data_IF_996606053241
#
_entry.id   IF_996606053241
#
_cell.length_a   1.000
_cell.length_b   1.000
_cell.length_c   1.000
_cell.angle_alpha   90.00
_cell.angle_beta   90.00
_cell.angle_gamma   90.00
#
_symmetry.space_group_name_H-M   'P 1'
#
loop_
_entity.id
_entity.type
_entity.pdbx_description
1 polymer ?
#
# COMPACT_ATOMS: atom_id res chain seq x y z
N UNK A 1 -4.66 -23.10 10.23
CA UNK A 1 -4.33 -21.95 9.49
C UNK A 1 -2.86 -21.56 9.69
N UNK A 2 -2.02 -21.65 10.59
CA UNK A 2 -0.68 -21.53 10.55
C UNK A 2 0.03 -21.82 9.41
N UNK A 3 -0.20 -23.18 9.09
CA UNK A 3 0.65 -23.44 7.77
C UNK A 3 0.38 -23.06 6.67
N UNK A 4 -0.70 -22.14 6.23
CA UNK A 4 -1.46 -21.26 5.39
C UNK A 4 -0.27 -20.03 5.46
N UNK A 5 -0.97 -19.55 6.50
CA UNK A 5 0.17 -17.91 6.89
C UNK A 5 1.40 -18.31 6.37
N UNK A 6 2.11 -19.40 6.52
CA UNK A 6 3.47 -19.34 6.67
C UNK A 6 3.88 -19.86 5.07
N UNK A 7 3.23 -20.10 4.57
CA UNK A 7 2.99 -20.53 2.78
C UNK A 7 2.70 -19.00 2.08
N UNK A 8 2.15 -18.19 2.72
CA UNK A 8 1.36 -16.77 1.77
C UNK A 8 2.69 -16.18 2.51
N UNK A 9 3.17 -16.26 3.54
CA UNK A 9 4.60 -15.43 3.61
C UNK A 9 5.50 -15.90 3.06
N UNK A 10 5.82 -16.92 2.70
CA UNK A 10 6.95 -17.37 1.80
C UNK A 10 7.12 -17.06 0.46
N UNK A 11 5.71 -16.89 -0.24
CA UNK A 11 5.05 -16.89 -1.20
C UNK A 11 5.39 -14.23 -1.42
N UNK A 12 4.95 -14.32 -0.26
CA UNK A 12 5.01 -12.60 0.08
C UNK A 12 6.50 -12.31 -0.34
N UNK A 13 7.47 -13.29 0.21
CA UNK A 13 8.76 -13.09 0.21
C UNK A 13 9.61 -13.36 -1.41
N UNK A 14 8.77 -14.75 -1.68
CA UNK A 14 9.44 -14.69 -3.56
C UNK A 14 9.11 -13.52 -3.81
N UNK A 15 7.79 -12.81 -3.75
CA UNK A 15 6.99 -11.77 -4.87
C UNK A 15 8.02 -10.90 -5.07
N UNK A 16 9.26 -10.25 -3.78
CA UNK A 16 10.43 -9.59 -4.04
C UNK A 16 11.22 -9.53 -5.10
N UNK A 17 11.48 -10.97 -5.77
CA UNK A 17 11.99 -11.41 -6.99
C UNK A 17 11.55 -10.91 -8.06
N UNK A 18 10.19 -10.64 -8.33
CA UNK A 18 9.33 -9.56 -9.39
C UNK A 18 9.39 -8.27 -9.45
N UNK A 19 10.25 -7.53 -8.38
CA UNK A 19 10.43 -6.17 -8.59
C UNK A 19 11.33 -5.89 -10.10
N UNK A 20 10.17 -4.79 -10.63
CA UNK A 20 10.79 -4.31 -12.03
C UNK A 20 11.69 -4.06 -11.80
N UNK A 21 12.70 -3.87 -13.34
CA UNK A 21 14.17 -3.39 -13.29
C UNK A 21 13.95 -2.00 -13.03
N UNK A 22 14.68 -1.40 -12.31
CA UNK A 22 14.71 0.34 -12.61
C UNK A 22 15.37 0.93 -14.19
N UNK A 23 14.79 1.97 -14.23
CA UNK A 23 14.62 2.44 -15.95
C UNK A 23 15.44 3.69 -15.41
N UNK A 24 16.59 3.79 -16.56
CA UNK A 24 17.50 4.96 -16.41
C UNK A 24 17.34 5.79 -17.80
N UNK A 25 17.60 8.17 -17.23
CA UNK A 25 17.13 8.13 -18.92
C UNK A 25 18.47 8.00 -19.11
N UNK A 26 18.87 8.44 -20.31
CA UNK A 26 19.96 8.16 -20.98
C UNK A 26 20.79 9.68 -20.86
N UNK A 27 21.68 9.93 -21.76
CA UNK A 27 22.34 11.03 -21.88
C UNK A 27 21.92 11.96 -21.75
N UNK A 28 22.16 13.62 -20.73
CA UNK A 28 21.23 14.66 -21.43
C UNK A 28 19.95 14.97 -21.08
N UNK A 29 19.29 16.03 -21.46
CA UNK A 29 18.09 16.55 -21.01
C UNK A 29 17.14 16.02 -22.11
N UNK A 30 17.60 15.87 -23.30
CA UNK A 30 16.53 15.16 -24.08
C UNK A 30 15.87 13.68 -23.74
N UNK A 31 16.85 13.05 -24.01
CA UNK A 31 17.06 11.74 -23.44
C UNK A 31 16.03 11.78 -21.84
N UNK A 32 16.45 12.14 -20.81
CA UNK A 32 15.67 12.64 -19.72
C UNK A 32 14.12 13.12 -19.74
N UNK A 33 14.21 13.80 -20.58
CA UNK A 33 12.57 14.41 -20.82
C UNK A 33 11.85 13.28 -21.75
N UNK A 34 12.32 12.51 -23.09
CA UNK A 34 11.92 11.68 -23.53
C UNK A 34 11.21 10.25 -22.26
N UNK A 35 12.20 10.16 -21.72
CA UNK A 35 12.45 9.13 -19.83
C UNK A 35 11.28 9.22 -19.40
N UNK A 36 11.13 10.45 -19.15
CA UNK A 36 9.95 11.46 -17.58
C UNK A 36 8.42 10.90 -18.74
N UNK A 37 8.66 11.39 -19.72
CA UNK A 37 7.49 11.45 -20.71
C UNK A 37 6.94 9.69 -20.96
N UNK A 38 7.90 8.98 -21.16
CA UNK A 38 7.08 7.34 -21.23
C UNK A 38 7.52 6.90 -19.88
N UNK A 39 7.97 7.16 -18.64
CA UNK A 39 7.29 6.78 -17.42
C UNK A 39 5.48 7.45 -17.22
N UNK A 40 5.52 8.74 -17.27
CA UNK A 40 4.34 8.94 -17.60
C UNK A 40 2.61 8.59 -18.32
N UNK A 41 3.50 8.17 -19.55
CA UNK A 41 2.52 7.53 -20.24
C UNK A 41 2.59 6.10 -20.31
N UNK A 42 3.22 5.58 -18.82
CA UNK A 42 3.34 4.27 -18.84
C UNK A 42 1.42 3.95 -18.13
N UNK A 43 1.08 2.80 -18.39
CA UNK A 43 -0.70 2.21 -18.31
C UNK A 43 -0.14 2.10 -16.45
N UNK A 44 -1.61 2.12 -16.23
CA UNK A 44 -1.35 2.07 -14.28
C UNK A 44 -1.32 0.39 -14.49
N UNK A 45 -0.78 -0.29 -13.44
CA UNK A 45 -1.14 -1.60 -12.98
C UNK A 45 -1.56 -2.17 -12.02
N UNK A 46 -2.59 -3.14 -11.69
CA UNK A 46 -3.03 -3.27 -10.81
C UNK A 46 -2.12 -4.27 -10.20
N UNK A 47 -1.36 -3.73 -8.59
CA UNK A 47 -0.65 -4.19 -7.68
C UNK A 47 -1.05 -5.81 -7.55
N UNK A 48 -2.23 -6.62 -7.45
CA UNK A 48 -1.96 -7.73 -7.96
C UNK A 48 -1.25 -8.37 -8.77
N UNK A 49 -0.99 -7.68 -10.04
CA UNK A 49 -0.30 -8.14 -10.58
C UNK A 49 0.90 -7.93 -11.03
N UNK A 50 1.36 -6.43 -10.41
CA UNK A 50 2.83 -6.08 -10.46
C UNK A 50 3.28 -7.32 -9.47
N UNK A 51 2.64 -7.42 -8.16
CA UNK A 51 3.27 -8.57 -7.24
C UNK A 51 3.40 -9.98 -7.32
N UNK A 52 2.55 -10.56 -8.66
CA UNK A 52 2.04 -11.68 -8.87
C UNK A 52 1.08 -12.78 -7.61
N UNK A 53 0.27 -11.69 -6.99
CA UNK A 53 -0.13 -12.18 -5.59
C UNK A 53 -1.27 -11.86 -5.69
N UNK A 54 -2.88 -12.59 -6.10
CA UNK A 54 -3.80 -12.41 -5.93
C UNK A 54 -4.67 -11.97 -4.26
N UNK A 55 -5.61 -10.74 -4.49
CA UNK A 55 -6.03 -10.76 -3.76
C UNK A 55 -6.98 -11.52 -2.25
N UNK A 56 -6.88 -12.58 -3.60
CA UNK A 56 -7.86 -13.73 -3.23
C UNK A 56 -7.61 -14.90 -2.16
N UNK A 57 -6.16 -15.34 -2.30
CA UNK A 57 -5.07 -15.85 -1.31
C UNK A 57 -5.33 -15.34 0.28
N UNK A 58 -5.59 -13.85 0.48
CA UNK A 58 -5.40 -13.70 1.45
C UNK A 58 -6.76 -13.98 2.82
N UNK A 59 -6.18 -15.12 3.77
CA UNK A 59 -7.52 -14.94 4.73
C UNK A 59 -8.48 -14.32 5.42
N UNK A 60 -9.35 -14.31 5.28
CA UNK A 60 -10.58 -12.64 6.18
C UNK A 60 -10.18 -13.07 7.44
N UNK A 61 -9.93 -11.69 7.88
CA UNK A 61 -9.55 -11.46 9.14
C UNK A 61 -10.37 -12.13 10.36
N UNK A 62 -11.46 -12.66 10.60
CA UNK A 62 -11.73 -13.77 11.37
C UNK A 62 -10.90 -15.17 11.56
N UNK A 63 -10.56 -15.85 10.51
CA UNK A 63 -9.87 -16.75 10.76
C UNK A 63 -8.30 -16.61 10.77
N UNK A 64 -7.90 -15.15 11.60
CA UNK A 64 -6.69 -15.24 11.71
C UNK A 64 -6.54 -14.94 13.48
N UNK A 65 -5.49 -15.57 14.07
CA UNK A 65 -5.07 -15.00 15.03
C UNK A 65 -4.20 -13.40 15.27
N UNK A 66 -4.41 -12.65 16.39
CA UNK A 66 -3.97 -11.45 16.55
C UNK A 66 -2.27 -11.60 15.64
N UNK A 67 -1.46 -12.50 16.45
CA UNK A 67 0.11 -12.93 16.11
C UNK A 67 0.09 -12.87 14.58
N UNK A 68 -0.83 -13.41 14.01
CA UNK A 68 -0.88 -14.12 12.15
C UNK A 68 -1.16 -12.90 11.71
N UNK A 69 -2.07 -12.61 11.98
CA UNK A 69 -2.57 -10.53 11.47
C UNK A 69 -1.19 -9.94 11.46
N UNK A 70 -0.65 -9.55 12.52
CA UNK A 70 0.81 -8.95 12.87
C UNK A 70 1.72 -9.64 11.83
N UNK A 71 1.86 -11.19 12.02
CA UNK A 71 2.90 -12.12 10.69
C UNK A 71 2.77 -11.07 9.30
N UNK A 72 1.56 -11.30 8.90
CA UNK A 72 0.96 -11.15 7.82
C UNK A 72 0.99 -9.77 7.05
N UNK A 73 0.61 -8.47 8.21
CA UNK A 73 1.20 -7.39 7.97
C UNK A 73 1.98 -6.99 7.32
N UNK A 74 3.26 -7.60 8.34
CA UNK A 74 4.89 -7.37 8.59
C UNK A 74 5.44 -7.69 6.96
N UNK A 75 5.03 -8.96 6.36
CA UNK A 75 5.34 -9.65 5.18
C UNK A 75 5.05 -9.04 3.97
N UNK A 76 3.72 -8.20 4.42
CA UNK A 76 3.25 -7.04 3.14
C UNK A 76 3.87 -6.00 3.52
N UNK A 77 4.15 -5.68 4.14
CA UNK A 77 4.81 -4.39 4.39
C UNK A 77 6.72 -4.09 3.53
N UNK A 78 7.19 -5.56 4.30
CA UNK A 78 8.33 -5.89 3.68
C UNK A 78 8.24 -6.28 2.09
N UNK A 79 7.13 -6.67 1.41
CA UNK A 79 7.53 -6.57 0.08
C UNK A 79 7.28 -5.77 -0.16
N UNK A 80 6.02 -4.73 -0.40
CA UNK A 80 6.34 -3.45 -0.44
C UNK A 80 7.38 -2.68 -1.01
N UNK A 81 8.00 -2.41 0.29
CA UNK A 81 9.58 -1.55 0.48
C UNK A 81 10.38 -2.39 -0.23
N UNK A 82 10.02 -3.69 -0.66
CA UNK A 82 10.88 -4.19 -2.05
C UNK A 82 11.07 -3.72 -3.43
N UNK A 83 9.86 -3.10 -3.14
CA UNK A 83 9.35 -2.82 -4.76
C UNK A 83 9.32 -1.07 -5.00
N UNK A 84 9.87 -0.80 -3.68
CA UNK A 84 10.28 1.12 -3.19
C UNK A 84 9.01 1.79 -2.94
N UNK A 85 7.99 0.54 -2.59
CA UNK A 85 6.18 1.74 -2.22
C UNK A 85 6.68 1.67 -0.58
N UNK A 86 6.09 2.97 -0.36
CA UNK A 86 5.91 2.71 1.67
C UNK A 86 4.40 3.65 1.36
N UNK A 87 4.24 2.98 3.13
CA UNK A 87 2.80 3.76 3.21
C UNK A 87 2.47 4.09 4.77
N UNK A 88 1.97 5.11 5.22
CA UNK A 88 2.04 5.93 6.50
C UNK A 88 0.22 5.42 7.27
N UNK A 89 0.71 5.09 8.22
CA UNK A 89 -0.61 4.92 8.97
C UNK A 89 -0.09 5.04 10.57
N UNK A 90 -1.43 5.17 11.54
CA UNK A 90 -1.05 5.58 12.84
C UNK A 90 0.14 4.53 13.19
N UNK A 91 0.91 4.76 14.33
CA UNK A 91 1.38 3.91 15.00
C UNK A 91 0.90 2.82 16.02
N UNK A 92 0.17 3.05 15.95
CA UNK A 92 -0.86 2.41 16.88
C UNK A 92 -2.42 1.68 16.73
N UNK A 93 -2.03 1.44 15.14
CA UNK A 93 -3.27 0.96 14.36
C UNK A 93 -3.54 -0.75 14.75
N UNK A 94 -4.32 -1.20 15.51
CA UNK A 94 -4.50 -2.54 15.62
C UNK A 94 -4.24 -3.30 14.39
N UNK A 95 -3.85 -4.36 14.31
CA UNK A 95 -3.68 -5.40 13.43
C UNK A 95 -4.76 -5.99 12.10
N UNK A 96 -5.82 -6.32 13.48
CA UNK A 96 -6.94 -6.39 12.51
C UNK A 96 -7.73 -5.19 11.57
N UNK A 97 -7.25 -3.77 11.73
CA UNK A 97 -7.60 -2.89 10.92
C UNK A 97 -6.52 -2.87 9.94
N UNK A 98 -5.54 -3.06 10.07
CA UNK A 98 -4.48 -2.69 9.46
C UNK A 98 -4.03 -3.55 8.12
N UNK A 99 -4.54 -4.97 8.59
CA UNK A 99 -4.50 -5.86 7.49
C UNK A 99 -5.45 -6.04 6.13
N UNK A 100 -6.75 -5.93 6.99
CA UNK A 100 -7.85 -5.80 5.74
C UNK A 100 -7.58 -4.14 4.52
N UNK A 101 -7.08 -3.42 5.60
CA UNK A 101 -6.84 -2.08 4.54
C UNK A 101 -5.33 -2.22 4.11
N UNK A 102 -4.34 -3.06 4.20
CA UNK A 102 -3.16 -3.63 3.24
C UNK A 102 -4.01 -4.40 2.37
N UNK A 103 -4.75 -5.15 2.61
CA UNK A 103 -4.96 -6.53 1.43
C UNK A 103 -6.20 -5.82 0.58
N UNK A 104 -6.97 -4.78 1.06
CA UNK A 104 -7.50 -4.06 -0.08
C UNK A 104 -6.95 -3.34 -1.02
N UNK A 105 -5.70 -2.94 -1.06
CA UNK A 105 -4.49 -2.34 -2.17
C UNK A 105 -4.40 -3.28 -3.23
N UNK A 106 -4.41 -4.58 -3.58
CA UNK A 106 -4.02 -5.59 -4.04
C UNK A 106 -5.30 -5.75 -5.19
N UNK A 107 -6.37 -5.03 -5.02
CA UNK A 107 -7.02 -4.94 -6.07
C UNK A 107 -7.34 -3.56 -6.82
N UNK A 108 -6.39 -2.42 -6.29
CA UNK A 108 -6.38 -1.20 -6.82
C UNK A 108 -5.25 -1.29 -7.79
N UNK A 109 -5.53 -0.08 -8.70
CA UNK A 109 -4.14 0.48 -9.83
C UNK A 109 -3.51 1.14 -8.83
N UNK A 110 -2.19 1.26 -9.53
CA UNK A 110 -1.04 2.10 -8.96
C UNK A 110 -0.39 2.78 -10.51
N UNK A 111 0.04 4.04 -10.76
CA UNK A 111 1.22 4.34 -11.60
C UNK A 111 2.00 4.13 -10.91
N UNK A 112 2.72 3.17 -11.45
CA UNK A 112 4.39 2.54 -10.96
C UNK A 112 5.51 2.75 -11.50
N UNK A 113 6.26 3.66 -10.92
CA UNK A 113 7.74 4.24 -11.69
C UNK A 113 9.19 3.38 -10.91
N UNK A 114 9.11 1.95 -11.52
CA UNK A 114 10.53 1.12 -11.20
C UNK A 114 11.63 2.02 -11.20
N UNK A 115 11.91 1.83 -9.61
CA UNK A 115 13.52 2.21 -9.15
C UNK A 115 13.13 3.66 -8.73
N UNK A 116 11.59 4.49 -7.95
CA UNK A 116 10.67 5.48 -7.81
C UNK A 116 10.49 4.86 -6.50
N UNK A 117 10.89 5.54 -5.58
CA UNK A 117 9.52 5.69 -4.59
C UNK A 117 9.07 6.14 -4.36
N UNK A 118 7.63 5.39 -4.07
CA UNK A 118 5.93 5.21 -4.03
C UNK A 118 5.17 5.08 -3.02
N UNK A 119 4.49 6.01 -2.70
CA UNK A 119 3.48 5.88 -1.64
C UNK A 119 2.43 5.33 -2.06
N UNK A 120 1.25 4.56 -0.95
CA UNK A 120 -0.13 4.35 -1.02
C UNK A 120 -0.69 4.26 0.00
N UNK A 121 -1.51 5.69 -0.15
CA UNK A 121 -2.86 6.08 0.33
C UNK A 121 -3.48 4.81 1.19
N UNK A 122 -3.49 4.62 2.04
CA UNK A 122 -4.70 3.77 2.88
C UNK A 122 -5.85 4.42 3.40
N UNK A 123 -6.16 5.40 3.51
CA UNK A 123 -7.19 6.02 3.55
C UNK A 123 -7.58 7.47 2.47
N UNK A 124 -8.73 7.66 2.75
CA UNK A 124 -8.97 8.79 1.70
C UNK A 124 -9.14 10.23 2.48
N UNK A 125 -8.58 10.37 3.52
CA UNK A 125 -8.93 11.72 4.12
C UNK A 125 -9.46 12.00 5.13
N UNK A 126 -10.69 11.07 4.47
CA UNK A 126 -12.37 11.62 5.26
C UNK A 126 -12.69 10.34 6.71
N UNK A 127 -12.56 11.24 7.77
CA UNK A 127 -12.84 10.77 9.31
C UNK A 127 -13.65 9.36 9.29
N UNK A 128 -14.90 9.33 8.83
CA UNK A 128 -16.09 8.75 8.73
C UNK A 128 -15.88 7.40 8.30
N UNK A 129 -15.28 7.68 7.15
CA UNK A 129 -14.46 6.75 6.50
C UNK A 129 -13.57 6.01 6.40
N UNK A 130 -12.44 6.77 7.71
CA UNK A 130 -10.87 6.15 7.98
C UNK A 130 -11.11 4.83 7.64
N UNK A 131 -9.84 3.64 7.28
CA UNK A 131 -10.19 2.19 7.42
C UNK A 131 -10.12 2.06 8.55
N UNK A 132 -9.34 2.72 9.69
CA UNK A 132 -8.26 2.45 10.94
C UNK A 132 -10.03 2.53 12.46
N UNK A 133 -11.35 3.09 11.47
CA UNK A 133 -11.81 3.73 12.16
C UNK A 133 -11.69 5.52 13.21
N UNK A 134 -12.46 5.76 13.81
CA UNK A 134 -12.85 7.18 14.16
C UNK A 134 -11.21 7.44 15.08
N UNK A 135 -11.44 5.82 15.71
CA UNK A 135 -10.60 6.54 17.25
C UNK A 135 -9.11 6.21 16.70
N UNK A 136 -8.78 5.81 15.68
CA UNK A 136 -6.88 5.27 15.26
C UNK A 136 -6.72 6.77 14.06
N UNK A 137 -8.08 7.77 13.56
CA UNK A 137 -8.40 8.46 12.55
C UNK A 137 -7.15 9.37 12.90
N UNK A 138 -6.20 9.81 12.42
CA UNK A 138 -5.49 11.53 12.57
C UNK A 138 -6.11 12.11 11.64
N UNK A 139 -7.21 11.98 11.08
CA UNK A 139 -7.36 13.23 10.43
C UNK A 139 -8.84 14.15 11.34
N UNK A 140 -9.25 13.42 12.37
CA UNK A 140 -10.14 13.55 12.97
C UNK A 140 -10.32 15.04 13.71
N UNK A 141 -8.90 16.13 13.91
CA UNK A 141 -9.19 17.07 14.07
C UNK A 141 -9.00 18.25 13.45
N UNK A 142 -8.72 17.87 12.02
CA UNK A 142 -8.69 18.66 11.30
C UNK A 142 -9.73 19.19 10.59
N UNK A 143 -11.14 19.04 10.83
CA UNK A 143 -12.28 19.50 9.83
C UNK A 143 -13.06 19.55 10.63
N UNK A 144 -12.90 19.61 12.69
CA UNK A 144 -13.51 20.68 13.53
C UNK A 144 -13.35 21.98 13.60
N UNK A 145 -13.07 22.87 12.98
CA UNK A 145 -12.99 24.28 12.52
C UNK A 145 -13.73 25.17 11.98
N UNK A 146 -14.46 24.66 11.16
CA UNK A 146 -15.59 25.28 10.22
C UNK A 146 -16.57 26.41 10.83
N UNK A 147 -17.41 25.40 12.11
CA UNK A 147 -18.37 25.74 12.29
C UNK A 147 -18.15 26.65 13.60
N UNK A 148 -16.73 27.50 13.67
CA UNK A 148 -16.92 28.49 14.49
C UNK A 148 -16.31 29.52 13.49
N UNK A 149 -16.12 30.15 12.76
CA UNK A 149 -16.15 30.94 11.86
C UNK A 149 -16.75 31.69 11.78
N UNK A 150 -16.92 33.03 12.18
CA UNK A 150 -18.07 33.83 11.67
C UNK A 150 -18.06 34.81 10.82
N UNK A 151 -16.67 34.31 9.69
CA UNK A 151 -17.35 34.62 8.57
C UNK A 151 -17.50 33.45 6.76
N UNK A 152 -17.76 32.93 7.30
CA UNK A 152 -18.86 31.63 7.03
C UNK A 152 -20.16 32.00 6.28
#
# INVERSE_FOLDING_TARGET
MQQYVNYLIIDLHNAKKNVPAETKPGEGYEAFEEHMMALENSPDIRLSDLFGISEEVFPPTEKLSELQLEQLNQAILDMWRAFNIETDYPEDVPANLLYPALVAQFSKEMHYWPGWQMGIELCNFEPDKCPFGIEHCTCKGYFQDDSNNPNS
#
